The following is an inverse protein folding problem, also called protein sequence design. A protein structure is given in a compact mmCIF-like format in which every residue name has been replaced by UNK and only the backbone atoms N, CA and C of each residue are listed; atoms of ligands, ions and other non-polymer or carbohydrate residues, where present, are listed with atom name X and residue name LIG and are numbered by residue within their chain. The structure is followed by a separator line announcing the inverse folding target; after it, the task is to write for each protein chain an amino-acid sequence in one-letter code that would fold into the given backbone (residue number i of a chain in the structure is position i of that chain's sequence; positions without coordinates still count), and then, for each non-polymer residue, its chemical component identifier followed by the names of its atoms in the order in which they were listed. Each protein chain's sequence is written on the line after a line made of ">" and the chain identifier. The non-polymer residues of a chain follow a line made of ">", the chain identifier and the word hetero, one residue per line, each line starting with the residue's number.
data_IF_779912165798
#
_entry.id   IF_779912165798
#
_cell.length_a   1.000
_cell.length_b   1.000
_cell.length_c   1.000
_cell.angle_alpha   90.00
_cell.angle_beta   90.00
_cell.angle_gamma   90.00
#
_symmetry.space_group_name_H-M   'P 1'
#
loop_
_entity.id
_entity.type
_entity.pdbx_description
1 polymer ?
#
# COMPACT_ATOMS: atom_id res chain seq x y z
N UNK A 1 -3.31 6.00 21.37
CA UNK A 1 -3.40 6.99 20.49
C UNK A 1 -3.64 6.34 19.20
N UNK A 2 -4.33 6.40 17.96
CA UNK A 2 -4.37 6.09 16.41
C UNK A 2 -3.16 7.21 15.84
N UNK A 3 -2.49 6.60 14.89
CA UNK A 3 -1.78 7.77 14.13
C UNK A 3 -2.44 8.30 13.41
N UNK A 4 -3.49 7.95 12.64
CA UNK A 4 -4.64 8.53 11.82
C UNK A 4 -5.08 9.70 12.85
N UNK A 5 -5.07 9.74 14.09
CA UNK A 5 -5.21 11.12 14.95
C UNK A 5 -5.01 11.99 15.09
N UNK A 6 -3.41 12.09 14.68
CA UNK A 6 -2.86 12.87 14.68
C UNK A 6 -2.30 13.84 13.11
N UNK A 7 -3.12 13.13 12.50
CA UNK A 7 -2.99 13.58 10.95
C UNK A 7 -3.67 14.39 10.58
N UNK A 8 -3.56 15.28 9.68
CA UNK A 8 -4.53 16.56 9.18
C UNK A 8 -5.02 16.05 8.67
N UNK A 9 -6.23 17.04 8.10
CA UNK A 9 -7.25 16.49 7.41
C UNK A 9 -6.50 16.61 5.74
N UNK A 10 -5.86 17.29 5.44
CA UNK A 10 -4.75 16.92 3.91
C UNK A 10 -4.09 15.46 3.98
N UNK A 11 -3.68 15.65 5.10
CA UNK A 11 -2.58 14.22 4.91
C UNK A 11 -3.42 13.33 4.80
N UNK A 12 -4.42 13.12 5.45
CA UNK A 12 -5.66 11.68 5.43
C UNK A 12 -6.11 11.51 3.88
N UNK A 13 -6.43 13.12 3.54
CA UNK A 13 -6.58 12.80 2.02
C UNK A 13 -5.89 12.29 1.08
N UNK A 14 -4.74 12.82 1.16
CA UNK A 14 -3.51 12.23 0.35
C UNK A 14 -2.76 10.87 0.92
N UNK A 15 -2.92 10.07 2.16
CA UNK A 15 -3.02 8.58 2.16
C UNK A 15 -4.03 8.00 1.78
N UNK A 16 -5.10 8.48 1.54
CA UNK A 16 -6.52 8.20 0.89
C UNK A 16 -6.19 7.50 -0.51
N UNK A 17 -5.31 8.87 -1.38
CA UNK A 17 -5.20 8.65 -3.13
C UNK A 17 -3.93 8.56 -3.36
N UNK A 18 -2.51 8.68 -2.54
CA UNK A 18 -1.67 7.65 -2.95
C UNK A 18 -0.57 7.32 -2.02
N UNK A 19 -1.74 7.08 -0.85
CA UNK A 19 -0.91 6.38 0.39
C UNK A 19 -0.72 4.60 -0.30
N UNK A 20 -1.03 4.46 -1.03
CA UNK A 20 -0.53 3.23 -1.24
C UNK A 20 0.74 3.27 -2.37
N UNK A 21 0.84 4.37 -3.21
CA UNK A 21 2.15 4.54 -3.32
C UNK A 21 3.01 4.62 -3.07
N UNK A 22 3.06 5.87 -1.50
CA UNK A 22 3.89 6.11 -0.78
C UNK A 22 4.44 5.03 -0.10
N UNK A 23 3.65 3.92 0.20
CA UNK A 23 3.82 2.64 1.05
C UNK A 23 4.13 1.40 -0.40
N UNK A 24 4.23 2.03 -1.77
CA UNK A 24 4.95 1.06 -2.27
C UNK A 24 6.24 -0.15 -2.09
N UNK A 25 7.21 0.69 -1.52
CA UNK A 25 8.45 -0.24 -0.99
C UNK A 25 8.11 -1.07 0.55
N UNK A 26 7.45 -0.55 1.15
CA UNK A 26 7.73 -1.36 2.44
C UNK A 26 5.75 -2.53 1.71
N UNK A 27 5.61 -2.70 1.04
CA UNK A 27 4.63 -3.53 0.31
C UNK A 27 5.58 -4.51 -0.49
N UNK A 28 6.50 -4.05 -1.33
CA UNK A 28 7.45 -4.91 -1.71
C UNK A 28 8.32 -5.50 -0.55
N UNK A 29 8.94 -4.60 -0.05
CA UNK A 29 10.01 -4.99 1.33
C UNK A 29 9.09 -6.53 2.31
N UNK A 30 7.71 -6.29 2.33
CA UNK A 30 6.95 -7.52 3.35
C UNK A 30 6.51 -8.51 2.10
N UNK A 31 6.44 -8.40 0.84
CA UNK A 31 5.96 -9.47 0.00
C UNK A 31 7.56 -10.11 -0.29
N UNK A 32 8.71 -9.44 0.03
CA UNK A 32 10.08 -10.46 -0.19
C UNK A 32 10.45 -10.41 0.96
N UNK A 33 9.83 -10.65 2.48
CA UNK A 33 10.19 -11.29 3.77
C UNK A 33 10.20 -13.13 3.39
N UNK A 34 11.24 -13.29 4.06
CA UNK A 34 12.14 -14.64 3.74
C UNK A 34 11.20 -15.92 4.56
N UNK A 35 10.41 -15.64 5.69
CA UNK A 35 9.15 -16.37 6.08
C UNK A 35 7.61 -15.54 5.50
N UNK A 36 7.93 -15.44 4.77
CA UNK A 36 6.26 -14.66 4.09
C UNK A 36 5.56 -15.42 3.32
N UNK A 37 4.30 -15.93 3.83
CA UNK A 37 3.96 -17.11 3.05
C UNK A 37 2.73 -16.86 2.09
N UNK A 38 2.85 -16.82 0.52
CA UNK A 38 2.53 -16.33 -0.52
C UNK A 38 0.41 -17.15 -0.44
N UNK A 39 1.01 -18.45 -0.48
CA UNK A 39 -0.09 -19.56 -0.12
C UNK A 39 -0.51 -20.55 1.12
N UNK A 40 -0.79 -20.52 1.52
CA UNK A 40 -1.70 -21.66 2.18
C UNK A 40 -2.95 -23.06 2.12
N UNK A 41 -2.40 -23.88 2.27
CA UNK A 41 -3.38 -25.45 1.21
C UNK A 41 -3.36 -25.33 0.30
N UNK A 42 -2.31 -24.58 -1.00
CA UNK A 42 -2.81 -24.39 -2.22
C UNK A 42 -3.40 -22.93 -2.72
N UNK A 43 -3.86 -22.02 -1.65
CA UNK A 43 -4.73 -20.87 -1.81
C UNK A 43 -4.34 -20.17 -1.34
N UNK A 44 -3.80 -18.80 -2.11
CA UNK A 44 -3.21 -17.21 -1.89
C UNK A 44 -3.63 -17.19 -0.48
N UNK A 45 -2.99 -16.64 0.67
CA UNK A 45 -3.37 -16.33 1.59
C UNK A 45 -4.21 -14.60 1.43
N UNK A 46 -4.78 -14.51 2.49
CA UNK A 46 -5.54 -13.22 2.48
C UNK A 46 -4.17 -11.72 2.79
N UNK A 47 -3.60 -12.32 3.21
CA UNK A 47 -2.48 -10.95 3.07
C UNK A 47 -1.71 -10.82 2.21
N UNK A 48 -1.24 -11.64 1.35
CA UNK A 48 -0.95 -11.36 -0.08
C UNK A 48 -1.60 -10.96 -0.83
N UNK A 49 -2.92 -11.68 -1.12
CA UNK A 49 -4.21 -10.86 -1.91
C UNK A 49 -4.21 -9.69 -1.32
N UNK A 50 -4.35 -8.71 0.04
CA UNK A 50 -4.04 -7.19 0.31
C UNK A 50 -2.85 -6.63 -0.02
N UNK A 51 -1.91 -7.09 -0.20
CA UNK A 51 -0.65 -6.75 -0.18
C UNK A 51 -0.51 -6.67 -1.93
N UNK A 52 -0.91 -7.71 -2.92
CA UNK A 52 -0.97 -7.63 -4.11
C UNK A 52 -2.16 -6.52 -4.88
N UNK A 53 -3.27 -6.25 -4.34
CA UNK A 53 -3.94 -5.01 -4.41
C UNK A 53 -3.41 -3.55 -4.04
N UNK A 54 -3.14 -3.47 -3.24
CA UNK A 54 -1.97 -2.81 -2.69
C UNK A 54 -1.16 -2.21 -3.69
N UNK A 55 -0.02 -2.96 -4.12
CA UNK A 55 0.71 -2.96 -5.11
C UNK A 55 0.23 -2.42 -6.45
N UNK A 56 -0.83 -3.01 -6.95
CA UNK A 56 -1.84 -2.91 -8.28
C UNK A 56 -2.29 -1.60 -7.99
N UNK A 57 -2.75 -1.24 -7.22
CA UNK A 57 -3.15 0.58 -7.01
C UNK A 57 -2.24 1.26 -7.30
N UNK A 58 -0.73 1.13 -6.33
CA UNK A 58 0.26 2.05 -6.75
C UNK A 58 0.75 2.15 -8.30
N UNK A 59 0.76 1.28 -8.88
CA UNK A 59 1.17 1.04 -10.36
C UNK A 59 -0.24 1.62 -10.95
N UNK A 60 -1.33 1.74 -10.83
CA UNK A 60 -2.49 2.47 -11.54
C UNK A 60 -2.31 3.32 -11.28
N UNK A 61 -1.83 4.45 -10.36
CA UNK A 61 -1.78 6.25 -10.17
C UNK A 61 -1.51 6.39 -11.25
N UNK A 62 -2.24 7.55 -12.00
CA UNK A 62 -1.21 8.38 -13.25
C UNK A 62 -0.48 9.21 -12.65
N UNK A 63 0.92 9.50 -13.56
CA UNK A 63 1.83 10.31 -13.44
C UNK A 63 1.03 11.43 -12.65
N UNK A 64 0.35 12.28 -13.55
CA UNK A 64 -0.31 13.37 -12.88
C UNK A 64 -0.85 14.12 -11.70
N UNK A 65 -1.53 12.83 -10.80
CA UNK A 65 -2.08 12.68 -9.85
C UNK A 65 -0.15 12.72 -8.66
N UNK A 66 0.88 12.38 -9.21
CA UNK A 66 1.82 12.05 -8.60
C UNK A 66 2.86 13.45 -8.67
N UNK A 67 2.71 14.25 -9.27
CA UNK A 67 3.21 15.27 -10.00
C UNK A 67 2.57 16.59 -8.80
N UNK A 68 1.11 15.92 -9.05
CA UNK A 68 0.38 17.49 -7.86
C UNK A 68 0.72 16.80 -6.80
N UNK A 69 0.86 16.00 -5.83
CA UNK A 69 1.32 15.67 -4.37
C UNK A 69 2.41 16.39 -4.18
N UNK A 70 3.38 16.26 -4.83
CA UNK A 70 5.08 16.74 -4.77
C UNK A 70 5.05 18.49 -4.68
#
# INVERSE_FOLDING_TARGET
>A
MYETQTQSKKYRQLDKTLGAYFKSDNLYSELYKKNFKKTYAGKPTKRYLRIMEQIQKAENIPYHEIERAM
#
